data_IF_555246706140
#
_entry.id   IF_555246706140
#
_cell.length_a   1.000
_cell.length_b   1.000
_cell.length_c   1.000
_cell.angle_alpha   90.00
_cell.angle_beta   90.00
_cell.angle_gamma   90.00
#
_symmetry.space_group_name_H-M   'P 1'
#
loop_
_entity.id
_entity.type
_entity.pdbx_description
1 polymer ?
#
# COMPACT_ATOMS: atom_id res chain seq x y z
N UNK A 1 25.85 -0.04 16.28
CA UNK A 1 25.48 -1.69 15.71
C UNK A 1 26.97 -1.75 17.37
N UNK A 2 26.71 -3.16 17.74
CA UNK A 2 27.53 -3.85 19.05
C UNK A 2 28.00 -4.90 18.62
N UNK A 3 28.71 -5.96 18.68
CA UNK A 3 29.43 -6.99 17.89
C UNK A 3 28.69 -7.99 18.80
N UNK A 4 28.47 -9.48 19.29
CA UNK A 4 27.97 -10.23 20.09
C UNK A 4 28.73 -10.34 21.34
N UNK A 5 29.80 -9.81 21.65
CA UNK A 5 30.31 -8.80 22.79
C UNK A 5 30.47 -7.99 23.43
N UNK A 6 29.23 -6.85 23.12
CA UNK A 6 28.88 -5.83 23.42
C UNK A 6 29.81 -4.75 23.29
N UNK A 7 31.10 -4.93 22.46
CA UNK A 7 31.92 -3.51 21.92
C UNK A 7 31.29 -3.02 20.85
N UNK A 8 31.60 -1.31 20.74
CA UNK A 8 30.80 -0.43 19.73
C UNK A 8 31.83 -0.82 18.51
N UNK A 9 31.52 -1.22 16.98
CA UNK A 9 31.99 -1.53 16.13
C UNK A 9 32.17 0.20 15.63
N UNK A 10 33.67 -0.01 15.38
CA UNK A 10 34.20 1.29 14.80
C UNK A 10 34.20 0.97 12.96
N UNK A 11 33.18 1.84 12.81
CA UNK A 11 32.93 1.46 11.16
C UNK A 11 34.08 2.49 10.48
N UNK A 12 34.58 1.93 9.53
CA UNK A 12 35.74 3.13 8.27
C UNK A 12 34.95 3.86 7.95
N UNK A 13 34.98 5.00 7.66
CA UNK A 13 34.22 6.17 6.85
C UNK A 13 33.72 5.97 5.80
N UNK A 14 35.35 4.86 4.82
CA UNK A 14 35.23 5.03 3.77
C UNK A 14 34.28 3.23 3.21
N UNK A 15 33.16 2.30 3.95
CA UNK A 15 32.96 1.64 4.20
C UNK A 15 31.24 2.20 4.16
N UNK A 16 31.09 3.90 4.04
CA UNK A 16 29.75 3.77 4.89
C UNK A 16 29.06 4.32 2.85
N UNK A 17 27.74 3.46 2.88
CA UNK A 17 27.26 4.01 1.26
C UNK A 17 26.92 5.28 1.24
N UNK A 18 26.85 5.51 -0.26
CA UNK A 18 26.47 7.17 -0.54
C UNK A 18 24.98 7.84 -0.05
N UNK A 19 24.33 7.07 0.26
CA UNK A 19 22.64 6.82 0.78
C UNK A 19 23.26 7.34 2.08
N UNK A 20 23.82 6.75 2.90
CA UNK A 20 24.36 7.10 4.59
C UNK A 20 24.48 8.79 4.41
N UNK A 21 25.71 8.84 3.82
CA UNK A 21 26.00 10.16 3.64
C UNK A 21 24.81 11.43 3.99
N UNK A 22 24.04 11.02 2.63
CA UNK A 22 22.54 11.75 1.91
C UNK A 22 22.21 11.98 3.55
N UNK A 23 21.83 10.80 4.41
CA UNK A 23 20.84 10.52 5.64
C UNK A 23 21.65 11.68 6.58
N UNK A 24 23.04 11.73 6.75
CA UNK A 24 23.38 12.01 8.01
C UNK A 24 23.13 13.81 7.44
N UNK A 25 23.55 14.05 6.30
CA UNK A 25 23.11 15.94 5.83
C UNK A 25 21.96 16.33 6.18
N UNK A 26 21.10 15.28 5.64
CA UNK A 26 19.63 16.05 6.23
C UNK A 26 19.51 15.92 7.54
N UNK A 27 19.74 14.76 8.29
CA UNK A 27 20.04 15.64 9.74
C UNK A 27 20.49 16.42 10.36
N UNK A 28 21.59 16.66 9.93
CA UNK A 28 21.85 18.31 10.44
C UNK A 28 21.51 19.60 9.51
N UNK A 29 20.86 19.50 8.75
CA UNK A 29 19.99 20.61 8.17
C UNK A 29 18.52 20.19 9.30
N UNK A 30 17.80 19.11 9.42
CA UNK A 30 16.77 19.29 10.64
C UNK A 30 17.37 19.75 11.51
N UNK A 31 18.44 19.33 12.51
CA UNK A 31 18.79 19.74 14.01
C UNK A 31 19.33 21.46 13.63
N UNK A 32 19.62 22.14 12.55
CA UNK A 32 19.92 23.63 12.11
C UNK A 32 18.51 24.37 12.31
N UNK A 33 17.57 23.68 10.94
CA UNK A 33 16.48 24.06 11.55
C UNK A 33 15.61 24.36 12.68
N UNK A 34 15.76 23.07 13.62
CA UNK A 34 15.05 23.05 15.21
C UNK A 34 16.04 24.06 15.86
N UNK A 35 16.94 23.82 16.01
CA UNK A 35 18.15 25.53 16.50
C UNK A 35 17.47 26.50 16.31
N UNK A 36 17.28 26.87 14.78
CA UNK A 36 16.65 28.14 14.49
C UNK A 36 15.81 28.41 14.82
N UNK A 37 14.88 27.84 15.02
CA UNK A 37 12.98 28.15 15.64
C UNK A 37 13.25 28.09 16.44
N UNK A 38 14.03 27.57 17.62
CA UNK A 38 14.14 27.70 19.15
C UNK A 38 14.61 29.07 19.39
N UNK A 39 15.42 29.48 18.47
CA UNK A 39 16.35 30.95 18.61
C UNK A 39 15.51 32.07 18.13
N UNK A 40 14.15 31.66 17.50
CA UNK A 40 13.31 32.64 16.88
C UNK A 40 12.22 33.13 17.99
N UNK A 41 12.01 31.89 18.36
CA UNK A 41 10.93 31.78 19.86
C UNK A 41 11.35 32.47 20.82
N UNK A 42 12.74 32.13 21.56
CA UNK A 42 13.09 32.52 22.85
C UNK A 42 13.55 34.12 22.39
N UNK A 43 13.72 35.07 21.21
CA UNK A 43 13.89 36.25 20.82
C UNK A 43 11.89 36.99 20.58
N UNK A 44 11.19 36.41 20.81
CA UNK A 44 9.81 37.08 20.66
C UNK A 44 8.92 37.05 22.21
N UNK A 45 9.77 36.74 23.00
CA UNK A 45 9.28 37.08 24.50
C UNK A 45 10.18 38.25 25.35
N UNK A 46 10.57 39.62 23.84
CA UNK A 46 10.64 40.68 24.84
C UNK A 46 10.37 42.16 23.92
N UNK A 47 9.70 42.25 24.95
CA UNK A 47 8.89 44.04 23.79
C UNK A 47 7.33 44.29 23.74
N UNK A 48 6.92 44.70 24.46
CA UNK A 48 5.93 45.74 24.47
C UNK A 48 5.12 46.33 25.54
N UNK A 49 4.45 46.93 26.07
CA UNK A 49 5.12 48.79 25.88
C UNK A 49 4.43 49.61 27.34
N UNK A 50 4.46 50.27 26.99
CA UNK A 50 3.73 51.93 27.35
C UNK A 50 3.95 52.60 28.77
N UNK A 51 3.73 53.58 28.36
CA UNK A 51 3.96 54.63 29.94
C UNK A 51 2.33 54.36 30.86
N UNK A 52 2.46 54.51 32.26
CA UNK A 52 2.07 55.62 33.15
C UNK A 52 0.28 54.92 33.60
N UNK A 53 0.08 54.71 34.83
CA UNK A 53 -0.43 55.27 36.28
C UNK A 53 -1.78 54.48 36.20
N UNK A 54 -1.59 54.00 37.56
CA UNK A 54 -2.70 54.17 38.80
C UNK A 54 -4.44 53.38 38.07
N UNK A 55 -5.01 52.85 39.01
CA UNK A 55 -5.52 52.54 40.76
C UNK A 55 -5.36 50.77 40.91
N UNK A 56 -5.41 51.05 42.01
CA UNK A 56 -5.50 49.34 43.28
C UNK A 56 -6.99 49.45 42.84
N UNK A 57 -7.71 48.10 43.49
CA UNK A 57 -7.10 47.32 44.17
C UNK A 57 -8.34 45.90 44.52
N UNK A 58 -7.97 44.84 45.66
CA UNK A 58 -8.75 44.05 46.19
C UNK A 58 -8.88 42.78 45.51
N UNK A 59 -8.89 41.20 45.51
CA UNK A 59 -8.49 40.42 46.81
C UNK A 59 -9.57 39.47 46.51
N UNK A 60 -9.67 38.16 46.51
CA UNK A 60 -9.79 37.17 47.28
C UNK A 60 -9.99 35.47 46.80
N UNK A 61 -9.32 34.58 47.41
CA UNK A 61 -9.47 33.13 47.64
C UNK A 61 -10.23 32.25 47.71
N UNK A 62 -9.68 30.75 47.65
CA UNK A 62 -10.40 29.30 47.65
C UNK A 62 -11.70 28.52 46.74
N UNK A 63 -11.69 27.80 46.66
CA UNK A 63 -11.00 26.43 47.10
C UNK A 63 -11.06 25.25 45.89
N UNK A 64 -10.33 24.24 46.31
CA UNK A 64 -10.51 22.74 44.89
C UNK A 64 -11.56 22.20 45.33
N UNK A 65 -11.74 21.59 43.61
CA UNK A 65 -12.37 19.99 44.12
C UNK A 65 -11.68 19.42 43.03
N UNK A 66 -11.39 17.68 43.36
CA UNK A 66 -10.92 16.77 42.49
C UNK A 66 -11.49 16.24 41.66
N UNK A 67 -11.46 15.11 41.05
CA UNK A 67 -12.06 14.37 39.80
C UNK A 67 -11.65 14.22 38.60
N UNK A 68 -11.23 12.99 37.82
CA UNK A 68 -10.76 12.22 37.41
C UNK A 68 -11.18 12.06 35.99
N UNK A 69 -9.96 12.35 34.88
CA UNK A 69 -10.07 10.93 33.49
C UNK A 69 -11.14 10.90 33.10
N UNK A 70 -11.22 11.16 31.66
CA UNK A 70 -11.01 9.87 30.59
C UNK A 70 -11.26 10.89 28.88
N UNK A 71 -10.25 11.64 28.99
CA UNK A 71 -10.39 11.95 27.44
C UNK A 71 -10.27 10.46 25.87
N UNK A 72 -11.54 10.01 25.85
CA UNK A 72 -11.62 9.41 24.51
C UNK A 72 -10.86 9.81 23.35
N UNK A 73 -10.00 9.42 23.40
CA UNK A 73 -9.11 9.44 21.50
C UNK A 73 -9.78 8.72 20.53
N UNK A 74 -10.17 10.28 19.66
CA UNK A 74 -10.92 9.44 18.34
C UNK A 74 -10.12 8.73 17.24
N UNK A 75 -10.11 8.22 17.18
CA UNK A 75 -9.01 7.38 15.58
C UNK A 75 -8.97 8.11 14.67
N UNK A 76 -8.07 8.72 14.61
CA UNK A 76 -7.46 10.24 13.41
C UNK A 76 -7.55 8.98 12.14
N UNK A 77 -7.84 9.71 10.49
CA UNK A 77 -7.79 8.81 9.74
C UNK A 77 -6.22 8.29 9.14
N UNK A 78 -6.19 7.29 8.87
CA UNK A 78 -4.86 6.45 8.63
C UNK A 78 -4.63 7.47 6.95
N UNK A 79 -3.19 7.93 6.51
CA UNK A 79 -3.16 8.41 5.17
C UNK A 79 -2.66 7.16 4.39
N UNK A 80 -2.79 7.59 3.41
CA UNK A 80 -2.31 6.45 2.17
C UNK A 80 -1.15 5.94 1.64
N UNK A 81 -0.45 6.13 2.51
CA UNK A 81 1.19 6.51 2.44
C UNK A 81 2.04 4.89 3.25
N UNK A 82 1.11 4.61 3.95
CA UNK A 82 1.38 2.99 5.45
C UNK A 82 0.98 1.97 4.86
N UNK A 83 -0.05 2.05 3.50
CA UNK A 83 -0.05 0.52 3.69
C UNK A 83 1.50 -0.55 3.42
N UNK A 84 1.69 -1.93 4.06
CA UNK A 84 2.64 -2.34 3.83
C UNK A 84 2.80 -3.25 3.14
N UNK A 85 3.68 -3.60 2.07
CA UNK A 85 3.67 -4.12 0.56
C UNK A 85 3.67 -5.59 1.30
N UNK A 86 4.35 -5.75 2.40
CA UNK A 86 4.45 -6.83 3.34
C UNK A 86 4.08 -7.34 4.32
N UNK A 87 3.00 -7.24 5.14
CA UNK A 87 1.82 -7.11 6.07
C UNK A 87 2.05 -8.72 6.79
N UNK A 88 2.82 -8.83 7.79
CA UNK A 88 3.00 -9.85 8.58
C UNK A 88 1.69 -10.53 9.54
N UNK A 89 0.89 -9.64 9.18
CA UNK A 89 -0.31 -9.82 9.83
C UNK A 89 -1.43 -10.51 8.98
N UNK A 90 -1.32 -12.35 9.90
CA UNK A 90 -2.10 -13.58 9.57
C UNK A 90 -3.82 -12.98 10.00
N UNK A 91 -3.88 -11.95 10.28
CA UNK A 91 -5.60 -11.68 10.69
C UNK A 91 -6.32 -11.50 9.07
N UNK A 92 -7.40 -12.64 8.93
CA UNK A 92 -8.52 -11.98 8.00
C UNK A 92 -8.82 -10.87 8.03
N UNK A 93 -8.82 -10.01 6.95
CA UNK A 93 -9.54 -9.06 6.71
C UNK A 93 -11.07 -8.75 6.02
N UNK A 94 -11.67 -7.71 6.26
CA UNK A 94 -12.91 -7.83 5.69
C UNK A 94 -13.54 -7.44 4.63
N UNK A 95 -13.89 -7.87 3.62
CA UNK A 95 -13.98 -6.95 2.37
C UNK A 95 -14.88 -5.37 2.59
N UNK A 96 -13.75 -4.33 2.07
CA UNK A 96 -14.26 -2.97 1.54
C UNK A 96 -14.82 -2.94 0.67
N UNK A 97 -14.95 -1.42 0.36
CA UNK A 97 -16.01 -0.98 -0.69
C UNK A 97 -15.00 -1.05 -1.90
N UNK A 98 -13.90 -1.16 -1.59
CA UNK A 98 -12.37 -1.14 -2.63
C UNK A 98 -11.68 -2.03 -2.32
N UNK A 99 -11.61 -3.13 -3.38
CA UNK A 99 -10.71 -4.20 -2.79
C UNK A 99 -9.75 -4.42 -4.09
N UNK A 100 -8.62 -5.01 -4.15
CA UNK A 100 -8.02 -5.25 -5.23
C UNK A 100 -7.60 -6.50 -5.04
N UNK A 101 -7.60 -7.11 -6.15
CA UNK A 101 -7.09 -8.68 -6.93
C UNK A 101 -5.94 -8.44 -7.94
N UNK A 102 -5.29 -9.42 -7.68
CA UNK A 102 -4.58 -9.94 -8.35
C UNK A 102 -4.35 -11.81 -8.53
N UNK A 103 -4.13 -12.47 -9.87
CA UNK A 103 -4.07 -13.92 -10.12
C UNK A 103 -2.66 -14.78 -10.58
N UNK A 104 -2.27 -15.61 -10.30
CA UNK A 104 -0.92 -16.36 -10.63
C UNK A 104 -1.89 -17.35 -11.53
N UNK A 105 -1.21 -17.55 -12.78
CA UNK A 105 -1.21 -18.39 -13.64
C UNK A 105 -0.57 -20.05 -14.11
N UNK A 106 -1.08 -20.81 -14.42
CA UNK A 106 -0.10 -21.81 -15.04
C UNK A 106 -0.30 -22.22 -16.70
N UNK A 107 0.75 -22.92 -16.78
CA UNK A 107 0.10 -23.30 -18.49
C UNK A 107 -0.67 -24.03 -18.52
N UNK A 108 -1.58 -24.43 -19.61
CA UNK A 108 -2.52 -24.92 -19.67
C UNK A 108 -2.33 -25.89 -21.39
N UNK A 109 -3.23 -26.29 -22.12
CA UNK A 109 -3.51 -26.80 -23.68
C UNK A 109 -2.15 -27.95 -23.91
N UNK A 110 -2.15 -27.99 -24.96
CA UNK A 110 -0.95 -29.54 -25.41
C UNK A 110 0.34 -28.55 -25.28
N UNK A 111 0.64 -27.41 -25.49
CA UNK A 111 1.94 -26.41 -25.31
C UNK A 111 2.29 -25.72 -24.32
N UNK A 112 1.37 -25.39 -23.11
CA UNK A 112 1.77 -24.84 -22.21
C UNK A 112 1.10 -23.56 -22.31
N UNK A 113 0.61 -23.30 -23.71
CA UNK A 113 0.10 -21.36 -24.16
C UNK A 113 -1.02 -21.04 -23.11
N UNK A 114 -1.77 -21.68 -23.14
CA UNK A 114 -3.22 -21.47 -22.21
C UNK A 114 -3.18 -20.71 -20.83
N UNK A 115 -3.80 -19.86 -20.72
CA UNK A 115 -3.19 -19.01 -18.74
C UNK A 115 -4.28 -19.96 -18.45
N UNK A 116 -4.08 -21.01 -17.45
CA UNK A 116 -5.19 -21.56 -15.92
C UNK A 116 -4.97 -20.43 -15.36
N UNK A 117 -5.48 -20.30 -14.55
CA UNK A 117 -6.30 -19.76 -12.55
C UNK A 117 -5.37 -21.16 -11.71
N UNK A 118 -4.71 -20.26 -11.05
CA UNK A 118 -3.52 -20.92 -10.06
C UNK A 118 -3.67 -20.74 -8.84
N UNK A 119 -3.97 -19.34 -8.46
CA UNK A 119 -4.10 -18.87 -6.99
C UNK A 119 -4.94 -17.51 -7.19
N UNK A 120 -5.66 -17.19 -6.48
CA UNK A 120 -6.28 -15.83 -6.46
C UNK A 120 -5.91 -14.85 -5.28
N UNK A 121 -5.81 -13.89 -5.29
CA UNK A 121 -5.63 -12.66 -3.76
C UNK A 121 -6.44 -11.86 -4.27
N UNK A 122 -7.24 -11.72 -3.13
CA UNK A 122 -7.65 -10.44 -2.69
C UNK A 122 -7.42 -9.40 -1.45
N UNK A 123 -7.81 -8.35 -1.73
CA UNK A 123 -7.13 -8.11 -0.89
C UNK A 123 -7.65 -6.78 0.05
N UNK A 124 -8.11 -5.93 0.83
CA UNK A 124 -9.45 -4.73 1.23
C UNK A 124 -8.59 -3.03 0.79
N UNK A 125 -9.29 -2.28 1.19
CA UNK A 125 -8.59 -1.36 1.21
C UNK A 125 -7.42 -1.04 2.02
N UNK A 126 -7.38 -1.04 3.42
CA UNK A 126 -6.17 -1.44 4.14
C UNK A 126 -5.13 -2.48 3.61
N UNK A 127 -4.93 -3.10 2.96
CA UNK A 127 -3.95 -3.89 2.37
C UNK A 127 -4.33 -5.34 3.17
N UNK A 128 -5.37 -5.92 3.82
CA UNK A 128 -5.50 -6.80 4.37
C UNK A 128 -5.83 -7.80 3.58
N UNK A 129 -5.58 -9.29 3.84
CA UNK A 129 -5.98 -10.53 3.17
C UNK A 129 -7.63 -10.18 3.39
N UNK A 130 -8.49 -10.80 2.25
CA UNK A 130 -9.80 -11.16 2.34
C UNK A 130 -9.89 -12.57 1.81
N UNK A 131 -9.26 -12.68 0.86
CA UNK A 131 -9.01 -14.18 0.11
C UNK A 131 -7.70 -14.11 -0.53
N UNK A 132 -7.35 -15.33 -0.02
CA UNK A 132 -6.05 -16.16 -0.68
C UNK A 132 -5.81 -17.58 -0.84
N UNK A 133 -6.37 -17.91 -2.06
CA UNK A 133 -6.36 -19.42 -2.32
C UNK A 133 -5.29 -20.14 -3.26
N UNK A 134 -5.07 -21.04 -3.30
CA UNK A 134 -4.71 -21.81 -4.41
C UNK A 134 -5.66 -22.71 -5.59
N UNK A 135 -5.94 -22.63 -6.62
CA UNK A 135 -6.97 -23.00 -7.29
C UNK A 135 -6.28 -24.36 -8.05
N UNK A 136 -7.16 -25.89 -7.70
CA UNK A 136 -7.66 -26.79 -8.85
C UNK A 136 -8.28 -26.63 -10.07
N UNK A 137 -7.51 -26.39 -11.05
CA UNK A 137 -8.06 -26.16 -12.20
C UNK A 137 -9.21 -27.42 -12.79
N UNK A 138 -10.15 -26.95 -13.92
CA UNK A 138 -10.60 -28.23 -13.99
C UNK A 138 -9.68 -29.03 -15.42
N UNK A 139 -8.79 -28.30 -16.10
CA UNK A 139 -7.97 -28.36 -17.25
C UNK A 139 -6.39 -29.05 -16.80
N UNK A 140 -6.14 -30.11 -16.86
CA UNK A 140 -4.61 -30.78 -16.76
C UNK A 140 -3.90 -29.12 -17.32
N UNK A 141 -2.62 -29.38 -15.56
CA UNK A 141 -1.28 -28.20 -16.08
C UNK A 141 -0.32 -28.97 -16.86
N UNK A 142 0.23 -28.09 -17.66
CA UNK A 142 1.18 -28.76 -18.94
C UNK A 142 2.31 -27.90 -18.58
N UNK A 143 2.78 -26.72 -18.14
CA UNK A 143 3.71 -25.94 -17.32
C UNK A 143 3.28 -25.09 -15.87
N UNK A 144 3.89 -25.22 -14.93
CA UNK A 144 3.40 -24.34 -13.77
C UNK A 144 4.08 -23.23 -13.82
N UNK A 145 5.08 -22.60 -15.37
CA UNK A 145 5.62 -21.41 -15.02
C UNK A 145 6.22 -21.04 -13.65
N UNK A 146 6.94 -22.18 -12.42
CA UNK A 146 7.02 -21.77 -11.28
C UNK A 146 8.32 -20.44 -11.15
N UNK A 147 8.98 -20.28 -11.85
CA UNK A 147 10.28 -19.28 -11.88
C UNK A 147 9.39 -17.17 -12.14
N UNK A 148 8.17 -17.61 -12.45
CA UNK A 148 7.26 -16.31 -13.02
C UNK A 148 6.37 -16.67 -11.56
N UNK A 149 5.21 -17.64 -11.61
CA UNK A 149 3.90 -17.64 -10.62
C UNK A 149 4.24 -18.27 -9.64
N UNK A 150 5.52 -18.69 -9.02
CA UNK A 150 6.36 -19.46 -8.00
C UNK A 150 4.93 -20.47 -7.69
N UNK A 151 3.81 -20.75 -8.07
CA UNK A 151 3.43 -21.95 -8.20
C UNK A 151 4.41 -23.54 -8.82
N UNK A 152 3.26 -24.53 -7.54
CA UNK A 152 3.89 -25.83 -7.24
C UNK A 152 2.90 -26.70 -7.50
N UNK A 153 3.56 -28.13 -7.93
CA UNK A 153 2.25 -28.90 -8.54
C UNK A 153 1.24 -28.94 -7.22
N UNK A 154 2.13 -29.60 -5.93
CA UNK A 154 1.93 -29.88 -4.69
C UNK A 154 0.17 -28.89 -4.11
N UNK A 155 0.44 -27.33 -4.31
CA UNK A 155 -0.14 -25.93 -3.99
C UNK A 155 -1.44 -26.52 -4.90
N UNK A 156 -1.10 -26.50 -6.63
CA UNK A 156 -2.48 -27.13 -7.17
C UNK A 156 -3.21 -28.27 -6.84
N UNK A 157 -2.92 -29.61 -6.15
CA UNK A 157 -2.68 -30.79 -6.08
C UNK A 157 -3.97 -30.39 -4.77
N UNK A 158 -3.36 -29.60 -3.85
CA UNK A 158 -4.35 -29.46 -2.10
C UNK A 158 -5.51 -28.13 -2.36
N UNK A 159 -5.23 -27.46 -4.04
CA UNK A 159 -6.03 -26.22 -4.13
C UNK A 159 -7.91 -26.13 -4.12
N UNK A 160 -8.48 -25.41 -3.93
CA UNK A 160 -9.62 -25.40 -4.05
C UNK A 160 -10.21 -25.58 -5.11
N UNK A 161 -11.45 -26.38 -5.72
CA UNK A 161 -11.80 -26.78 -6.87
C UNK A 161 -12.12 -25.42 -7.58
N UNK A 162 -11.88 -25.25 -9.01
CA UNK A 162 -12.13 -23.79 -9.96
C UNK A 162 -13.52 -23.27 -9.58
N UNK A 163 -14.56 -24.22 -9.66
CA UNK A 163 -16.16 -23.86 -9.39
C UNK A 163 -16.12 -22.89 -7.59
N UNK A 164 -15.93 -23.40 -6.92
CA UNK A 164 -15.88 -23.27 -5.55
C UNK A 164 -15.37 -21.85 -5.22
N UNK A 165 -13.91 -21.58 -6.22
CA UNK A 165 -13.18 -20.37 -5.90
C UNK A 165 -13.79 -19.11 -6.67
N UNK A 166 -14.63 -19.55 -8.02
CA UNK A 166 -14.92 -18.67 -8.77
C UNK A 166 -15.90 -17.72 -8.40
N UNK A 167 -17.28 -18.96 -7.70
CA UNK A 167 -18.48 -18.26 -6.82
C UNK A 167 -18.09 -17.45 -5.62
N UNK A 168 -17.06 -18.19 -4.46
CA UNK A 168 -16.57 -16.99 -3.81
C UNK A 168 -16.13 -15.40 -4.21
N UNK A 169 -14.96 -15.58 -5.28
CA UNK A 169 -14.23 -14.31 -5.88
C UNK A 169 -15.91 -13.89 -6.30
N UNK A 170 -16.49 -14.41 -7.14
CA UNK A 170 -17.85 -13.57 -7.64
C UNK A 170 -18.47 -12.75 -6.47
N UNK A 171 -19.10 -13.20 -5.31
CA UNK A 171 -19.74 -12.87 -3.94
C UNK A 171 -18.72 -11.44 -3.69
N UNK A 172 -17.52 -11.86 -3.33
CA UNK A 172 -16.49 -10.93 -3.24
C UNK A 172 -16.66 -9.48 -3.53
N UNK A 173 -16.48 -9.91 -5.21
CA UNK A 173 -16.56 -8.73 -5.98
C UNK A 173 -17.83 -7.64 -6.33
N UNK A 174 -18.63 -8.76 -5.69
CA UNK A 174 -20.24 -7.84 -6.26
C UNK A 174 -20.24 -6.80 -5.49
N UNK A 175 -20.52 -5.57 -6.55
CA UNK A 175 -20.98 -4.14 -6.00
C UNK A 175 -19.76 -3.30 -5.10
N UNK A 176 -18.64 -3.86 -5.74
CA UNK A 176 -17.43 -3.28 -5.24
C UNK A 176 -16.62 -2.94 -6.60
N UNK A 177 -15.68 -1.96 -5.78
CA UNK A 177 -14.46 -1.18 -6.87
C UNK A 177 -13.04 -1.96 -6.85
N UNK A 178 -13.07 -2.71 -7.90
CA UNK A 178 -11.96 -3.68 -8.15
C UNK A 178 -10.81 -3.02 -9.03
N UNK A 179 -9.69 -2.99 -7.88
CA UNK A 179 -8.77 -2.60 -8.61
C UNK A 179 -7.76 -4.06 -8.64
N UNK A 180 -6.84 -3.02 -9.67
CA UNK A 180 -5.58 -4.04 -10.14
C UNK A 180 -4.67 -3.71 -11.20
N UNK A 181 -4.11 -5.07 -11.69
CA UNK A 181 -3.17 -4.29 -13.11
C UNK A 181 -3.71 -5.62 -14.30
N UNK A 182 -3.78 -4.86 -14.75
CA UNK A 182 -3.79 -5.54 -16.41
C UNK A 182 -5.61 -6.89 -16.48
N UNK A 183 -6.32 -6.34 -15.36
CA UNK A 183 -7.76 -7.19 -14.82
C UNK A 183 -8.16 -7.62 -15.63
N UNK A 184 -8.53 -7.26 -17.46
CA UNK A 184 -8.74 -8.43 -18.20
C UNK A 184 -8.59 -9.70 -18.46
N UNK A 185 -6.91 -9.84 -18.23
CA UNK A 185 -6.53 -11.36 -18.05
C UNK A 185 -7.01 -12.27 -16.30
N UNK A 186 -7.33 -11.58 -15.38
CA UNK A 186 -7.62 -12.24 -14.08
C UNK A 186 -9.09 -12.40 -14.40
N UNK A 187 -10.09 -11.65 -15.04
CA UNK A 187 -11.05 -11.86 -15.58
C UNK A 187 -11.32 -12.99 -16.55
N UNK A 188 -10.50 -12.57 -17.36
CA UNK A 188 -10.90 -14.20 -18.12
C UNK A 188 -10.72 -15.35 -17.95
N UNK A 189 -9.20 -15.46 -16.77
CA UNK A 189 -8.81 -16.80 -16.38
C UNK A 189 -10.25 -17.03 -15.61
N UNK A 190 -10.94 -16.50 -14.47
CA UNK A 190 -11.46 -16.62 -13.72
C UNK A 190 -13.35 -16.85 -14.27
N UNK A 191 -12.85 -16.52 -15.38
CA UNK A 191 -14.29 -16.66 -16.25
C UNK A 191 -15.67 -15.49 -16.09
N UNK A 192 -15.18 -14.32 -15.64
CA UNK A 192 -15.89 -13.62 -14.67
C UNK A 192 -16.23 -12.12 -15.32
N UNK A 193 -17.25 -11.38 -15.42
CA UNK A 193 -17.40 -10.45 -16.13
C UNK A 193 -17.40 -9.55 -14.87
N UNK A 194 -16.72 -8.29 -14.84
CA UNK A 194 -17.00 -7.05 -13.50
C UNK A 194 -17.24 -6.06 -14.43
N UNK A 195 -18.45 -4.92 -13.58
CA UNK A 195 -18.74 -3.92 -14.18
C UNK A 195 -17.48 -3.28 -14.20
N UNK A 196 -17.63 -2.32 -15.43
CA UNK A 196 -16.80 -1.67 -16.12
C UNK A 196 -16.45 -0.23 -15.30
N UNK A 197 -17.93 0.04 -14.65
CA UNK A 197 -18.15 1.74 -13.97
C UNK A 197 -17.15 1.15 -12.81
N UNK A 198 -17.37 0.05 -12.07
CA UNK A 198 -16.40 -0.39 -10.75
C UNK A 198 -15.23 -0.61 -10.87
N UNK A 199 -14.32 -1.02 -12.03
CA UNK A 199 -13.26 -1.81 -12.58
C UNK A 199 -12.41 -0.15 -12.45
N UNK A 200 -10.77 -0.41 -11.70
CA UNK A 200 -9.85 0.62 -11.43
C UNK A 200 -8.49 -0.23 -11.94
N UNK A 201 -8.52 -0.33 -13.58
CA UNK A 201 -6.81 -0.84 -13.64
C UNK A 201 -6.20 -0.05 -13.91
N UNK A 202 -4.89 -0.77 -12.94
CA UNK A 202 -3.51 0.42 -13.02
C UNK A 202 -3.12 0.42 -14.16
N UNK A 203 -2.91 -0.33 -15.27
CA UNK A 203 -2.40 -0.78 -16.26
C UNK A 203 -2.56 0.55 -17.66
N UNK A 204 -4.10 0.84 -16.91
CA UNK A 204 -4.90 1.43 -17.93
C UNK A 204 -4.67 2.89 -18.04
N UNK A 205 -4.50 3.55 -16.68
CA UNK A 205 -4.54 4.65 -15.77
C UNK A 205 -4.08 5.93 -16.33
N UNK A 206 -4.31 6.52 -17.58
CA UNK A 206 -3.33 7.70 -17.66
C UNK A 206 -2.33 8.53 -16.88
N UNK A 207 -3.05 8.81 -15.37
CA UNK A 207 -2.25 9.29 -14.38
C UNK A 207 -1.13 8.58 -14.24
N UNK A 208 -1.15 7.37 -13.90
CA UNK A 208 -0.37 6.50 -13.38
C UNK A 208 1.00 6.49 -14.97
N UNK A 209 0.42 6.33 -15.86
CA UNK A 209 1.36 6.18 -17.39
C UNK A 209 1.93 7.35 -17.20
N UNK A 210 1.45 8.67 -17.18
CA UNK A 210 1.86 10.01 -17.14
C UNK A 210 3.23 10.11 -16.04
N UNK A 211 2.82 9.31 -14.51
CA UNK A 211 4.02 9.56 -13.84
C UNK A 211 5.51 8.59 -14.00
N UNK A 212 5.12 7.68 -15.11
CA UNK A 212 6.32 6.97 -15.06
C UNK A 212 6.58 6.59 -16.12
N UNK A 213 6.61 8.28 -16.70
CA UNK A 213 7.17 8.16 -17.98
C UNK A 213 6.72 7.65 -19.06
N UNK A 214 6.07 6.51 -19.36
CA UNK A 214 5.43 5.76 -20.42
C UNK A 214 4.98 6.11 -21.42
N UNK A 215 4.89 5.92 -22.71
CA UNK A 215 3.95 5.92 -23.79
C UNK A 215 3.24 4.66 -23.99
N UNK A 216 3.56 3.53 -23.50
CA UNK A 216 3.01 2.54 -23.87
C UNK A 216 1.69 1.92 -22.59
N UNK A 217 1.27 0.62 -22.47
CA UNK A 217 1.07 0.15 -20.90
C UNK A 217 2.10 -0.15 -20.30
N UNK A 218 2.80 0.71 -19.27
CA UNK A 218 3.50 0.49 -18.13
C UNK A 218 3.16 -0.95 -17.51
N UNK A 219 4.23 -2.40 -16.96
CA UNK A 219 4.20 -3.08 -16.42
C UNK A 219 4.14 -2.33 -14.87
N UNK A 220 3.41 -3.57 -14.27
CA UNK A 220 3.51 -3.39 -12.58
C UNK A 220 4.54 -3.16 -11.93
N UNK A 221 5.52 -3.60 -12.05
CA UNK A 221 6.93 -3.71 -11.79
C UNK A 221 7.36 -1.94 -11.91
N UNK A 222 7.59 -1.37 -12.98
CA UNK A 222 7.55 -0.22 -13.97
C UNK A 222 6.54 0.55 -12.78
N UNK A 223 5.58 0.30 -12.71
CA UNK A 223 4.97 1.65 -12.27
C UNK A 223 4.90 1.52 -10.40
N UNK A 224 5.13 0.63 -10.17
CA UNK A 224 5.82 0.24 -8.28
C UNK A 224 6.92 0.83 -8.22
N UNK A 225 7.80 0.65 -9.11
CA UNK A 225 9.34 1.55 -9.29
C UNK A 225 9.32 3.06 -9.42
N UNK A 226 8.84 3.82 -10.03
CA UNK A 226 8.13 5.26 -10.85
C UNK A 226 7.55 5.95 -9.68
N UNK A 227 6.26 5.21 -9.68
CA UNK A 227 5.51 5.98 -8.34
C UNK A 227 5.41 5.97 -6.77
N UNK A 228 5.82 4.42 -6.75
CA UNK A 228 6.27 4.27 -4.99
C UNK A 228 7.51 4.19 -4.77
N UNK A 229 8.14 4.00 -5.86
CA UNK A 229 9.74 4.06 -5.41
C UNK A 229 10.34 2.71 -4.44
N UNK A 230 9.45 1.48 -5.31
CA UNK A 230 9.70 -0.17 -4.60
C UNK A 230 9.83 -0.44 -5.69
N UNK A 231 10.95 -1.37 -5.46
CA UNK A 231 11.54 -2.37 -6.02
C UNK A 231 10.13 -4.09 -5.89
N UNK A 232 10.05 -4.96 -6.99
CA UNK A 232 9.27 -5.74 -7.01
C UNK A 232 9.58 -6.99 -7.87
N UNK A 233 8.99 -7.89 -7.86
CA UNK A 233 9.03 -9.14 -8.78
C UNK A 233 10.81 -9.30 -9.19
N UNK A 234 11.23 -9.83 -8.15
CA UNK A 234 13.08 -9.61 -8.27
C UNK A 234 13.21 -11.37 -8.33
N UNK A 235 11.99 -12.00 -7.96
CA UNK A 235 11.94 -13.85 -8.77
C UNK A 235 10.55 -13.91 -8.45
N UNK A 236 9.88 -14.83 -8.02
CA UNK A 236 8.70 -15.62 -8.08
C UNK A 236 7.77 -14.61 -7.87
N UNK A 237 6.76 -14.49 -8.22
CA UNK A 237 5.80 -13.32 -8.39
C UNK A 237 4.91 -13.69 -7.18
N UNK A 238 4.00 -12.65 -6.33
CA UNK A 238 3.15 -13.26 -5.52
C UNK A 238 2.02 -12.11 -5.24
N UNK A 239 0.93 -13.14 -5.99
CA UNK A 239 -0.07 -12.32 -6.02
C UNK A 239 -0.56 -11.10 -4.88
N UNK A 240 -0.31 -11.58 -4.08
CA UNK A 240 -0.54 -11.04 -2.44
C UNK A 240 -0.05 -9.19 -2.50
N UNK A 241 1.13 -9.21 -3.04
CA UNK A 241 1.85 -8.00 -2.88
C UNK A 241 1.85 -7.52 -4.36
N UNK A 242 1.70 -7.90 -5.76
CA UNK A 242 1.08 -7.64 -6.65
C UNK A 242 -0.03 -6.82 -6.55
N UNK A 243 -1.51 -7.27 -5.95
CA UNK A 243 -2.53 -6.78 -5.63
C UNK A 243 -2.66 -5.87 -4.68
N UNK A 244 -1.17 -5.81 -3.55
CA UNK A 244 -0.90 -4.25 -2.50
C UNK A 244 -0.69 -3.34 -3.01
N UNK A 245 0.57 -3.44 -4.21
CA UNK A 245 1.09 -2.52 -5.16
C UNK A 245 0.71 -2.30 -6.20
N UNK A 246 -0.70 -2.66 -6.47
CA UNK A 246 -2.07 -2.09 -7.77
C UNK A 246 -2.59 -1.03 -6.78
N UNK A 247 -3.15 -1.68 -5.07
CA UNK A 247 -3.69 -1.08 -4.62
C UNK A 247 -3.77 0.29 -4.14
N UNK A 248 -2.09 0.50 -3.60
CA UNK A 248 -1.38 1.67 -3.40
C UNK A 248 -1.33 2.57 -4.57
N UNK A 249 -0.84 2.38 -5.94
CA UNK A 249 -0.93 2.83 -6.83
C UNK A 249 -2.40 3.59 -6.76
N UNK A 250 -3.25 2.91 -7.31
CA UNK A 250 -4.83 3.43 -6.96
C UNK A 250 -5.22 4.65 -6.60
N UNK A 251 -4.93 4.31 -4.85
CA UNK A 251 -4.70 5.09 -3.48
C UNK A 251 -3.96 6.52 -3.96
N UNK A 252 -2.60 6.53 -4.27
CA UNK A 252 -2.19 7.31 -4.59
C UNK A 252 -2.47 8.44 -5.60
N UNK A 253 -3.39 7.83 -6.61
CA UNK A 253 -3.73 9.25 -7.63
C UNK A 253 -5.17 9.04 -7.42
N UNK A 254 -6.53 8.26 -5.98
CA UNK A 254 -7.77 8.10 -6.15
C UNK A 254 -8.64 9.24 -6.59
N UNK A 255 -7.72 10.65 -5.66
CA UNK A 255 -8.52 11.52 -5.73
C UNK A 255 -9.19 12.42 -7.12
N UNK A 256 -8.10 12.25 -8.09
CA UNK A 256 -7.81 12.36 -9.08
C UNK A 256 -8.78 11.44 -10.23
N UNK A 257 -8.47 10.57 -9.90
CA UNK A 257 -9.04 9.40 -10.86
C UNK A 257 -10.52 9.20 -10.62
N UNK A 258 -10.40 9.34 -9.52
CA UNK A 258 -12.17 9.23 -9.02
C UNK A 258 -13.03 10.49 -9.91
N UNK A 259 -12.64 11.94 -9.67
CA UNK A 259 -13.06 12.80 -9.92
C UNK A 259 -13.24 13.26 -11.66
N UNK A 260 -12.09 12.17 -12.64
CA UNK A 260 -12.16 11.88 -13.62
C UNK A 260 -13.25 11.26 -14.29
N UNK A 261 -13.13 10.02 -13.48
CA UNK A 261 -14.68 9.25 -14.23
C UNK A 261 -15.87 9.93 -13.46
N UNK A 262 -16.15 10.50 -12.54
CA UNK A 262 -17.11 11.56 -12.44
C UNK A 262 -17.46 12.26 -13.71
N UNK A 263 -16.28 13.05 -13.70
CA UNK A 263 -16.62 13.86 -15.03
C UNK A 263 -17.20 13.53 -16.41
N UNK A 264 -16.77 12.16 -16.41
CA UNK A 264 -17.26 12.02 -17.93
C UNK A 264 -17.65 10.63 -17.95
N UNK A 265 -19.13 10.72 -17.22
CA UNK A 265 -20.62 10.05 -16.70
C UNK A 265 -21.52 11.30 -16.89
N UNK A 266 -21.45 11.93 -17.62
CA UNK A 266 -22.75 13.11 -17.93
C UNK A 266 -22.00 13.17 -19.28
#
# INVERSE_FOLDING_TARGET
>A
MVNAKGTPIKVDPKDVSPAWKVLQMKMKEQEAETKSSEKVEESSMMEVDGVSKKHRSRKRKRKEAFGSAETHDEPKPKKAEDIPVVVHDDTPGEPTPVIALDCEYVGGGTDGSDDILARVSIVNQEGKIVYDKYVKPRERVTDFRTSVSGIRPSQIANGLPFDVVQKEVAAILKDRTVVGHALNNDFRVLSFHHNSKLTRDTAKCALLRKMANCHGMPSLKKLANSVLGIDIQQGEHDSVVDARVALRLYLAVKKKWESDIKRYRH
#
